data_IF_806481110073
#
_entry.id   IF_806481110073
#
_cell.length_a   1.000
_cell.length_b   1.000
_cell.length_c   1.000
_cell.angle_alpha   90.00
_cell.angle_beta   90.00
_cell.angle_gamma   90.00
#
_symmetry.space_group_name_H-M   'P 1'
#
loop_
_entity.id
_entity.type
_entity.pdbx_description
1 polymer ?
#
# COMPACT_ATOMS: atom_id res chain seq x y z
N UNK A 1 24.20 -9.23 -6.79
CA UNK A 1 23.03 -9.62 -6.37
C UNK A 1 23.11 -9.25 -5.05
N UNK A 2 21.93 -8.90 -5.12
CA UNK A 2 21.79 -7.63 -3.79
C UNK A 2 20.38 -8.51 -2.76
N UNK A 3 20.34 -9.05 -1.40
CA UNK A 3 19.14 -9.60 -0.39
C UNK A 3 18.66 -7.75 0.01
N UNK A 4 17.53 -7.72 0.13
CA UNK A 4 16.76 -6.28 0.55
C UNK A 4 16.02 -6.85 1.86
N UNK A 5 15.91 -6.41 2.57
CA UNK A 5 15.06 -5.95 3.48
C UNK A 5 14.34 -4.84 4.06
N UNK A 6 13.14 -4.32 3.78
CA UNK A 6 13.05 -3.16 3.47
C UNK A 6 11.56 -3.30 4.57
N UNK A 7 11.22 -1.84 5.44
CA UNK A 7 10.15 -1.25 6.49
C UNK A 7 10.08 0.38 5.72
N UNK A 8 8.38 0.21 5.29
CA UNK A 8 8.03 1.15 4.81
C UNK A 8 6.78 1.67 5.69
N UNK A 9 6.21 2.79 5.70
CA UNK A 9 4.58 3.18 5.72
C UNK A 9 4.11 3.78 4.08
N UNK A 10 3.00 2.75 3.41
CA UNK A 10 2.37 3.76 2.55
C UNK A 10 1.14 4.38 3.25
N UNK A 11 0.47 5.85 2.91
CA UNK A 11 -0.83 6.02 3.00
C UNK A 11 -1.62 7.14 1.81
N UNK A 12 -2.97 7.26 1.92
CA UNK A 12 -3.68 7.53 0.62
C UNK A 12 -4.82 8.32 1.88
N UNK A 13 -5.04 9.81 1.13
CA UNK A 13 -6.70 10.03 1.73
C UNK A 13 -6.91 11.10 0.65
N UNK A 14 -8.14 10.89 0.07
CA UNK A 14 -9.19 10.95 -0.76
C UNK A 14 -8.96 13.03 -0.74
N UNK A 15 -9.38 13.20 0.38
CA UNK A 15 -9.16 14.87 1.08
C UNK A 15 -8.35 15.03 0.00
N UNK A 16 -6.84 14.80 0.09
CA UNK A 16 -6.00 15.32 -0.45
C UNK A 16 -6.24 15.37 -2.53
N UNK A 17 -7.40 15.22 -3.11
CA UNK A 17 -7.57 15.30 -4.32
C UNK A 17 -8.97 15.55 -4.44
N UNK A 18 -9.89 16.38 -3.32
CA UNK A 18 -11.03 16.92 -3.58
C UNK A 18 -11.51 17.78 -4.66
N UNK A 19 -10.85 17.70 -5.69
CA UNK A 19 -10.77 18.75 -6.76
C UNK A 19 -11.48 17.39 -8.13
N UNK A 20 -11.21 16.29 -7.80
CA UNK A 20 -11.45 14.85 -8.23
C UNK A 20 -13.14 14.77 -8.12
N UNK A 21 -14.01 14.77 -8.53
CA UNK A 21 -15.20 14.82 -7.87
C UNK A 21 -15.85 12.95 -7.40
N UNK A 22 -15.12 12.36 -7.76
CA UNK A 22 -14.99 10.36 -7.76
C UNK A 22 -14.50 10.61 -5.93
N UNK A 23 -13.44 10.81 -6.18
CA UNK A 23 -12.36 10.88 -4.70
C UNK A 23 -13.38 11.53 -3.55
N UNK A 24 -13.57 13.00 -3.96
CA UNK A 24 -14.21 13.68 -3.38
C UNK A 24 -15.36 12.84 -2.40
N UNK A 25 -16.26 12.21 -3.09
CA UNK A 25 -17.43 11.43 -3.29
C UNK A 25 -16.74 10.24 -2.10
N UNK A 26 -16.20 9.59 -2.60
CA UNK A 26 -15.60 8.23 -1.79
C UNK A 26 -15.05 8.54 -0.46
N UNK A 27 -14.17 9.37 -0.38
CA UNK A 27 -13.93 9.93 0.82
C UNK A 27 -13.06 9.14 1.98
N UNK A 28 -12.15 8.46 1.56
CA UNK A 28 -11.25 7.31 2.05
C UNK A 28 -10.13 7.55 2.38
N UNK A 29 -9.68 7.36 3.55
CA UNK A 29 -8.21 7.23 3.32
C UNK A 29 -7.70 6.08 4.44
N UNK A 30 -6.41 5.68 4.24
CA UNK A 30 -5.74 4.55 4.73
C UNK A 30 -4.27 4.77 4.97
N UNK A 31 -3.75 4.05 5.74
CA UNK A 31 -2.31 3.97 5.92
C UNK A 31 -1.82 2.16 6.04
N UNK A 32 -0.64 1.85 5.69
CA UNK A 32 -0.33 0.62 5.43
C UNK A 32 0.83 0.29 5.44
N UNK A 33 1.48 -0.62 6.34
CA UNK A 33 2.99 -0.42 7.07
C UNK A 33 3.26 -2.16 5.88
N UNK A 34 4.01 -2.23 5.34
CA UNK A 34 5.32 -2.53 4.22
C UNK A 34 6.16 -3.24 4.76
N UNK A 35 5.86 -4.41 4.93
CA UNK A 35 7.35 -5.40 5.16
C UNK A 35 7.77 -6.45 3.90
N UNK A 36 9.00 -5.75 3.21
CA UNK A 36 9.26 -6.54 1.68
C UNK A 36 10.76 -6.80 2.02
N UNK A 37 10.71 -8.14 1.65
CA UNK A 37 11.91 -9.22 0.92
C UNK A 37 12.07 -9.43 0.14
N UNK A 38 13.13 -8.75 -1.01
CA UNK A 38 13.67 -9.11 -2.12
C UNK A 38 15.04 -9.37 -2.68
N UNK A 39 14.75 -9.95 -3.42
CA UNK A 39 16.10 -10.58 -4.21
C UNK A 39 16.16 -9.65 -5.47
N UNK A 40 17.08 -8.82 -6.16
CA UNK A 40 17.50 -7.74 -6.62
C UNK A 40 19.06 -8.10 -7.38
N UNK A 41 19.28 -7.86 -9.01
CA UNK A 41 20.33 -7.81 -9.94
C UNK A 41 20.38 -6.76 -10.27
N UNK A 42 21.68 -6.09 -9.95
CA UNK A 42 22.49 -4.64 -9.84
C UNK A 42 23.28 -4.57 -10.82
N UNK A 43 22.81 -3.55 -11.70
CA UNK A 43 24.16 -3.65 -13.25
C UNK A 43 24.56 -2.02 -13.22
N UNK A 44 25.68 -2.06 -13.22
CA UNK A 44 26.02 -0.97 -13.02
C UNK A 44 26.45 -0.05 -14.69
N UNK A 45 26.12 1.06 -14.90
CA UNK A 45 26.21 1.35 -16.62
C UNK A 45 27.77 2.11 -16.52
N UNK A 46 28.42 2.27 -15.35
CA UNK A 46 29.60 2.44 -16.04
C UNK A 46 30.44 1.68 -14.47
N UNK A 47 31.54 1.44 -15.11
CA UNK A 47 32.20 0.72 -13.89
C UNK A 47 32.40 0.53 -12.86
N UNK A 48 32.52 0.16 -11.75
CA UNK A 48 32.01 0.77 -10.53
C UNK A 48 32.87 -0.27 -9.95
N UNK A 49 34.50 -0.16 -9.85
CA UNK A 49 35.28 -0.79 -8.96
C UNK A 49 35.37 -0.05 -7.45
N UNK A 50 35.43 -0.95 -6.44
CA UNK A 50 35.14 -0.68 -4.84
C UNK A 50 36.32 -0.44 -4.49
N UNK A 51 37.74 -0.64 -5.39
CA UNK A 51 39.31 -0.73 -4.73
C UNK A 51 39.66 0.78 -5.18
N UNK A 52 38.79 1.10 -5.97
CA UNK A 52 39.92 3.05 -7.04
C UNK A 52 39.79 3.76 -6.00
N UNK A 53 40.39 4.52 -5.33
CA UNK A 53 40.52 5.82 -4.60
C UNK A 53 39.85 6.70 -5.51
N UNK A 54 40.22 6.89 -7.17
CA UNK A 54 39.45 7.99 -7.91
C UNK A 54 38.10 7.11 -8.45
N UNK A 55 37.29 6.66 -7.84
CA UNK A 55 36.00 6.55 -8.17
C UNK A 55 34.71 7.82 -8.27
N UNK A 56 34.56 8.11 -9.47
CA UNK A 56 33.35 9.41 -9.75
C UNK A 56 32.29 9.00 -9.26
N UNK A 57 31.93 7.69 -8.99
CA UNK A 57 30.61 7.04 -8.90
C UNK A 57 30.22 6.49 -10.32
N UNK A 58 29.17 5.52 -9.66
CA UNK A 58 28.23 4.79 -11.02
C UNK A 58 26.49 4.93 -10.82
N UNK A 59 25.81 5.67 -11.67
CA UNK A 59 24.60 5.29 -12.16
C UNK A 59 24.72 3.64 -12.27
N UNK A 60 23.46 3.25 -11.61
CA UNK A 60 22.95 1.50 -11.57
C UNK A 60 21.53 1.61 -11.86
N UNK A 61 21.25 0.67 -12.73
CA UNK A 61 20.21 -0.08 -12.88
C UNK A 61 19.82 -1.09 -12.08
N UNK A 62 18.67 -1.63 -11.31
CA UNK A 62 18.19 -2.87 -10.83
C UNK A 62 16.74 -3.32 -10.80
N UNK A 63 16.81 -4.69 -11.36
CA UNK A 63 15.18 -5.36 -11.23
C UNK A 63 16.01 -6.69 -10.46
N UNK A 64 14.08 -7.10 -9.86
CA UNK A 64 14.08 -8.49 -8.85
C UNK A 64 13.04 -8.83 -8.76
N UNK A 65 13.05 -9.60 -7.94
CA UNK A 65 11.15 -10.42 -7.50
C UNK A 65 11.72 -9.87 -5.79
N UNK A 66 10.50 -9.62 -5.15
CA UNK A 66 10.55 -9.77 -3.59
C UNK A 66 8.65 -10.19 -3.30
N UNK A 67 8.90 -10.34 -2.18
CA UNK A 67 7.55 -10.89 -1.41
C UNK A 67 7.34 -9.69 -0.33
N UNK A 68 5.80 -9.04 -0.44
CA UNK A 68 6.10 -7.94 0.60
C UNK A 68 4.42 -8.26 1.67
N UNK A 69 4.85 -8.11 2.84
CA UNK A 69 3.30 -7.90 3.70
C UNK A 69 2.79 -6.74 3.98
N UNK A 70 1.35 -6.41 3.63
CA UNK A 70 0.89 -5.16 4.10
C UNK A 70 -0.26 -5.17 4.54
N UNK A 71 -0.98 -4.06 5.29
CA UNK A 71 -2.30 -4.10 6.20
C UNK A 71 -3.04 -3.08 6.30
N UNK A 72 -3.53 -2.92 4.79
CA UNK A 72 -4.61 -1.75 5.30
C UNK A 72 -5.14 -1.23 6.70
N UNK A 73 -4.72 -0.14 7.17
CA UNK A 73 -6.02 0.46 8.46
C UNK A 73 -6.35 2.02 7.85
N UNK A 74 -7.22 2.20 8.85
CA UNK A 74 -8.00 3.81 8.62
C UNK A 74 -8.29 4.13 9.96
N UNK A 75 -8.24 4.70 10.61
CA UNK A 75 -8.81 5.57 11.58
C UNK A 75 -10.18 6.08 11.72
N UNK A 76 -11.22 5.25 12.42
CA UNK A 76 -12.57 5.34 12.50
C UNK A 76 -13.05 6.61 13.58
N UNK A 77 -13.63 7.91 12.59
CA UNK A 77 -14.20 8.96 13.61
C UNK A 77 -15.26 8.92 14.02
N UNK A 78 -16.05 8.91 14.61
CA UNK A 78 -17.22 8.58 15.17
C UNK A 78 -18.02 10.09 15.10
N UNK A 79 -18.96 9.77 14.06
CA UNK A 79 -19.88 11.33 13.94
C UNK A 79 -21.22 10.83 14.27
N UNK A 80 -21.86 11.66 15.39
CA UNK A 80 -23.18 10.98 16.22
C UNK A 80 -24.82 11.47 15.49
N UNK A 81 -24.34 11.87 14.23
CA UNK A 81 -25.27 12.41 13.29
C UNK A 81 -25.23 11.55 12.57
N UNK A 82 -24.15 10.78 11.74
CA UNK A 82 -24.70 10.02 10.91
C UNK A 82 -24.17 8.65 10.88
N UNK A 83 -23.88 8.67 12.33
CA UNK A 83 -23.08 6.94 12.44
C UNK A 83 -24.26 6.59 14.04
N UNK A 84 -25.53 6.90 13.35
CA UNK A 84 -26.75 6.23 14.02
C UNK A 84 -27.07 4.62 14.24
N UNK A 85 -27.35 4.22 15.35
CA UNK A 85 -27.48 2.30 15.04
C UNK A 85 -28.75 2.26 14.24
N UNK A 86 -29.39 3.22 14.05
CA UNK A 86 -30.76 2.79 12.61
C UNK A 86 -30.37 3.08 11.61
N UNK A 87 -28.82 3.55 11.24
CA UNK A 87 -28.04 3.58 9.36
C UNK A 87 -27.45 1.95 9.05
N UNK A 88 -27.20 1.07 10.77
CA UNK A 88 -25.80 0.76 10.54
C UNK A 88 -26.16 -0.64 11.63
N UNK A 89 -27.59 -1.28 10.93
CA UNK A 89 -27.76 -2.35 11.68
C UNK A 89 -27.76 -2.64 12.72
N UNK A 90 -28.59 -1.07 13.48
CA UNK A 90 -28.11 -1.63 15.25
C UNK A 90 -27.16 -1.28 16.14
N UNK A 91 -25.60 -1.36 15.02
CA UNK A 91 -24.50 -1.42 15.83
C UNK A 91 -23.99 0.09 16.60
N UNK A 92 -23.79 -0.18 17.95
CA UNK A 92 -23.42 0.75 18.30
C UNK A 92 -21.80 1.31 18.57
N UNK A 93 -21.62 2.24 16.72
CA UNK A 93 -20.33 2.76 16.38
C UNK A 93 -19.59 4.03 17.25
N UNK A 94 -19.52 4.07 18.37
CA UNK A 94 -19.13 5.45 19.36
C UNK A 94 -18.02 4.51 20.26
N UNK A 95 -18.37 3.07 20.13
CA UNK A 95 -16.91 2.38 20.39
C UNK A 95 -15.54 2.39 19.82
N UNK A 96 -15.69 2.56 18.48
CA UNK A 96 -14.60 2.39 17.46
C UNK A 96 -13.94 3.76 17.38
N UNK A 97 -14.50 5.10 18.32
CA UNK A 97 -13.94 6.47 17.99
C UNK A 97 -12.40 6.52 18.14
N UNK A 98 -12.09 7.28 17.04
CA UNK A 98 -10.74 6.93 17.06
C UNK A 98 -8.92 6.13 17.06
N UNK A 99 -10.06 4.75 16.99
CA UNK A 99 -9.44 3.39 16.50
C UNK A 99 -8.72 3.01 15.60
N UNK A 100 -7.66 2.47 15.01
CA UNK A 100 -6.95 1.87 14.14
C UNK A 100 -7.97 0.82 13.29
N UNK A 101 -8.64 0.61 12.73
CA UNK A 101 -9.50 -0.06 12.00
C UNK A 101 -8.56 -1.20 10.63
N UNK A 102 -8.69 -2.62 11.39
CA UNK A 102 -7.86 -3.06 9.90
C UNK A 102 -8.89 -3.35 8.69
N UNK A 103 -8.65 -2.74 7.57
CA UNK A 103 -9.64 -2.86 7.13
C UNK A 103 -10.31 -4.28 5.85
N UNK A 104 -8.81 -5.35 5.71
CA UNK A 104 -9.43 -6.54 5.22
C UNK A 104 -9.80 -7.15 5.89
N UNK A 105 -10.10 -7.53 6.75
CA UNK A 105 -11.08 -8.05 7.83
C UNK A 105 -12.98 -7.65 7.88
N UNK A 106 -12.94 -6.40 7.59
CA UNK A 106 -14.16 -5.90 7.25
C UNK A 106 -14.85 -5.93 6.39
N UNK A 107 -14.00 -7.11 5.26
CA UNK A 107 -14.56 -7.23 4.26
C UNK A 107 -15.76 -5.66 3.27
N UNK A 108 -15.15 -4.85 3.00
CA UNK A 108 -15.73 -3.81 2.96
C UNK A 108 -16.57 -3.71 1.26
N UNK A 109 -15.71 -4.95 0.96
CA UNK A 109 -16.38 -5.05 -0.65
C UNK A 109 -17.27 -6.06 -0.85
N UNK A 110 -17.88 -6.39 0.02
CA UNK A 110 -18.77 -7.42 0.27
C UNK A 110 -17.86 -9.43 0.29
N UNK A 111 -17.04 -9.10 0.27
CA UNK A 111 -16.19 -10.53 0.22
C UNK A 111 -16.72 -11.46 1.08
N UNK A 112 -16.91 -12.62 0.61
CA UNK A 112 -17.18 -13.78 1.52
C UNK A 112 -18.68 -13.69 2.17
N UNK A 113 -19.18 -13.13 1.30
CA UNK A 113 -20.52 -13.07 1.36
C UNK A 113 -21.37 -13.57 0.76
N UNK A 114 -23.06 -14.48 0.91
CA UNK A 114 -23.43 -15.24 0.10
C UNK A 114 -23.94 -14.05 -1.26
N UNK A 115 -24.12 -13.42 -1.35
CA UNK A 115 -24.63 -12.32 -2.28
C UNK A 115 -23.69 -12.21 -3.02
N UNK A 116 -22.04 -12.12 -3.03
CA UNK A 116 -20.99 -11.86 -3.75
C UNK A 116 -19.92 -12.86 -3.32
N UNK A 117 -20.39 -13.99 -3.66
CA UNK A 117 -19.60 -15.24 -3.57
C UNK A 117 -18.59 -15.22 -3.92
N UNK A 118 -18.27 -14.98 -5.13
CA UNK A 118 -17.17 -14.99 -6.22
C UNK A 118 -15.89 -13.81 -5.86
N UNK A 119 -16.44 -12.69 -4.56
CA UNK A 119 -15.18 -11.82 -4.15
C UNK A 119 -14.65 -12.82 -2.89
N UNK A 120 -13.62 -12.99 -3.06
CA UNK A 120 -12.79 -13.20 -1.95
C UNK A 120 -11.76 -12.40 -1.34
N UNK A 121 -11.48 -12.56 0.24
CA UNK A 121 -10.74 -11.67 0.75
C UNK A 121 -9.00 -11.72 0.19
N UNK A 122 -8.37 -10.74 0.00
CA UNK A 122 -6.95 -10.46 -0.69
C UNK A 122 -5.93 -11.16 0.62
N UNK A 123 -5.35 -11.44 -0.32
CA UNK A 123 -3.77 -11.89 0.74
C UNK A 123 -2.81 -10.89 1.18
N UNK A 124 -3.04 -10.78 2.45
CA UNK A 124 -1.91 -9.88 3.08
C UNK A 124 -0.26 -10.05 2.55
N UNK A 125 -0.43 -11.34 2.51
CA UNK A 125 1.28 -11.43 1.46
C UNK A 125 1.42 -11.30 0.00
N UNK A 126 1.97 -10.65 -0.72
CA UNK A 126 1.75 -10.41 -1.94
C UNK A 126 3.40 -10.41 -2.85
N UNK A 127 3.33 -10.36 -3.85
CA UNK A 127 4.49 -10.73 -4.56
C UNK A 127 4.75 -9.32 -5.50
N UNK A 128 6.01 -8.89 -5.36
CA UNK A 128 6.28 -7.65 -6.18
C UNK A 128 7.50 -8.17 -7.48
N UNK A 129 7.43 -6.65 -8.16
CA UNK A 129 8.69 -7.19 -9.13
C UNK A 129 9.68 -5.58 -8.60
N UNK A 130 10.92 -5.45 -7.78
CA UNK A 130 10.99 -4.28 -7.62
C UNK A 130 11.82 -4.00 -9.20
N UNK A 131 11.60 -2.51 -9.56
CA UNK A 131 12.69 -2.32 -10.15
C UNK A 131 12.97 -0.64 -10.01
N UNK A 132 14.27 -0.32 -10.30
CA UNK A 132 14.75 1.25 -10.14
C UNK A 132 16.20 1.59 -10.58
N UNK A 133 16.22 2.66 -10.31
CA UNK A 133 17.40 3.58 -10.74
C UNK A 133 18.14 3.64 -9.35
N UNK A 134 19.50 3.94 -9.26
CA UNK A 134 20.37 4.62 -8.11
C UNK A 134 21.54 5.21 -9.18
N UNK A 135 22.44 5.58 -7.80
CA UNK A 135 23.62 6.32 -7.98
C UNK A 135 24.20 5.94 -6.80
N UNK A 136 25.40 5.24 -6.76
CA UNK A 136 26.42 5.23 -5.63
C UNK A 136 27.95 5.42 -5.65
N UNK A 137 28.08 6.06 -4.47
CA UNK A 137 29.77 6.87 -4.63
C UNK A 137 30.53 6.37 -3.77
N UNK A 138 31.78 5.72 -3.94
CA UNK A 138 32.73 5.38 -2.75
C UNK A 138 33.30 6.67 -2.45
N UNK A 139 33.43 6.89 -0.73
CA UNK A 139 34.67 8.12 -0.33
C UNK A 139 35.39 7.62 0.62
N UNK A 140 35.27 6.79 0.43
CA UNK A 140 36.95 6.08 1.38
C UNK A 140 36.82 4.88 0.72
N UNK A 141 37.93 3.62 1.20
CA UNK A 141 38.65 2.67 0.53
C UNK A 141 37.42 1.63 1.33
N UNK A 142 36.67 1.54 2.46
CA UNK A 142 35.78 0.53 3.14
C UNK A 142 34.31 1.46 3.18
N UNK A 143 33.74 2.88 2.89
CA UNK A 143 32.67 3.17 2.95
C UNK A 143 32.04 3.66 1.46
N UNK A 144 31.17 3.45 0.98
CA UNK A 144 30.16 3.97 0.07
C UNK A 144 28.91 4.37 0.50
N UNK A 145 28.31 5.57 -0.79
CA UNK A 145 27.05 5.29 -0.10
C UNK A 145 26.15 6.08 -1.56
N UNK A 146 25.22 5.33 -1.13
CA UNK A 146 23.84 5.50 -2.57
C UNK A 146 22.48 6.11 -2.32
N UNK A 147 22.05 6.59 -3.58
CA UNK A 147 20.47 7.05 -3.03
C UNK A 147 20.20 6.14 -4.39
N UNK A 148 18.73 5.77 -4.40
CA UNK A 148 18.33 4.95 -5.16
C UNK A 148 16.36 5.19 -5.21
N UNK A 149 15.85 5.30 -6.16
CA UNK A 149 14.34 5.63 -6.45
C UNK A 149 14.27 3.86 -7.29
N UNK A 150 13.23 3.52 -6.16
CA UNK A 150 12.67 2.55 -6.92
C UNK A 150 11.06 1.90 -6.64
N UNK A 151 10.39 1.70 -7.82
CA UNK A 151 9.22 1.43 -8.22
C UNK A 151 9.12 -0.35 -7.64
N UNK A 152 7.77 -0.55 -7.20
CA UNK A 152 7.22 -1.34 -7.04
C UNK A 152 5.72 -2.08 -7.84
N UNK A 153 5.88 -3.32 -8.58
CA UNK A 153 5.01 -3.72 -9.56
C UNK A 153 4.18 -4.57 -8.91
N UNK A 154 3.37 -4.39 -8.02
CA UNK A 154 2.72 -5.54 -7.63
C UNK A 154 1.41 -6.57 -8.43
N UNK A 155 0.49 -7.06 -7.96
CA UNK A 155 0.37 -8.02 -8.45
C UNK A 155 -1.13 -7.79 -7.59
N UNK A 156 -1.25 -6.92 -6.35
CA UNK A 156 -3.01 -6.89 -5.90
C UNK A 156 -3.66 -5.58 -6.53
N UNK A 157 -4.46 -5.57 -6.01
CA UNK A 157 -5.23 -3.83 -6.00
C UNK A 157 -6.21 -3.81 -5.40
N UNK A 158 -5.53 -3.68 -4.03
CA UNK A 158 -5.79 -3.69 -2.88
C UNK A 158 -4.89 -3.03 -1.47
N UNK A 159 -3.58 -2.72 -1.60
CA UNK A 159 -3.28 -1.92 -0.84
C UNK A 159 -3.51 -0.86 0.01
N UNK A 160 -4.83 -0.39 -0.65
CA UNK A 160 -5.81 0.83 0.18
C UNK A 160 -7.05 -0.10 0.24
N UNK A 161 -6.83 -0.90 0.37
CA UNK A 161 -8.53 -2.11 0.29
C UNK A 161 -10.05 -2.04 -0.66
N UNK A 162 -9.02 -0.84 -1.77
CA UNK A 162 -10.17 -0.90 -2.61
C UNK A 162 -9.59 -1.69 -3.99
N UNK A 163 -10.79 -1.80 -4.86
CA UNK A 163 -10.55 -2.80 -6.21
C UNK A 163 -12.05 -2.35 -7.01
N UNK A 164 -12.78 -2.88 -6.33
CA UNK A 164 -14.10 -3.33 -7.27
C UNK A 164 -15.12 -2.27 -6.78
N UNK A 165 -16.47 -2.70 -6.79
CA UNK A 165 -17.65 -1.78 -6.75
C UNK A 165 -17.93 -1.94 -5.55
N UNK A 166 -18.98 -0.59 -4.79
CA UNK A 166 -19.87 -0.29 -4.19
C UNK A 166 -21.07 -1.67 -3.66
N UNK A 167 -21.11 -2.02 -2.86
CA UNK A 167 -21.77 -3.25 -2.27
C UNK A 167 -22.62 -2.62 -1.28
N UNK A 168 -23.91 -3.34 -1.16
CA UNK A 168 -25.21 -3.10 -0.20
C UNK A 168 -24.58 -2.99 1.05
N UNK A 169 -24.74 -1.90 2.24
CA UNK A 169 -24.19 -1.69 3.19
C UNK A 169 -24.78 -2.99 3.94
N UNK A 170 -25.71 -3.36 3.93
CA UNK A 170 -26.80 -4.01 5.11
C UNK A 170 -26.13 -5.92 4.01
N UNK A 171 -25.33 -5.71 3.28
CA UNK A 171 -24.73 -6.78 2.91
C UNK A 171 -23.28 -7.17 3.16
N UNK A 172 -22.42 -6.60 3.75
CA UNK A 172 -21.08 -6.11 3.76
C UNK A 172 -21.06 -7.46 4.91
N UNK A 173 -19.46 -7.95 4.71
CA UNK A 173 -18.98 -9.13 5.25
C UNK A 173 -18.20 -8.55 6.26
N UNK A 174 -17.56 -9.64 6.81
CA UNK A 174 -16.94 -9.33 8.20
C UNK A 174 -17.16 -9.76 9.73
N UNK A 175 -16.32 -9.17 10.22
CA UNK A 175 -16.08 -10.01 11.94
C UNK A 175 -17.61 -8.79 12.62
N UNK A 176 -18.22 -7.49 12.21
CA UNK A 176 -18.55 -6.44 12.16
C UNK A 176 -19.30 -5.62 11.53
N UNK A 177 -20.53 -6.14 11.13
CA UNK A 177 -21.46 -5.91 9.47
C UNK A 177 -22.18 -3.80 9.39
N UNK A 178 -22.01 -3.43 10.91
CA UNK A 178 -22.70 -2.41 11.09
C UNK A 178 -21.07 -1.36 10.84
N UNK A 179 -19.90 -1.72 11.35
CA UNK A 179 -18.84 -0.84 11.22
C UNK A 179 -18.24 -1.45 9.76
N UNK A 180 -18.53 -2.57 8.97
CA UNK A 180 -18.13 -2.76 7.83
C UNK A 180 -18.95 -2.00 6.98
N UNK A 181 -20.06 -1.86 7.24
CA UNK A 181 -21.25 -0.92 6.51
C UNK A 181 -20.53 0.44 6.29
N UNK A 182 -20.18 0.73 7.97
CA UNK A 182 -19.76 2.58 7.96
C UNK A 182 -18.77 2.80 6.69
N UNK A 183 -17.44 1.64 6.90
CA UNK A 183 -16.53 1.85 6.21
C UNK A 183 -16.54 1.22 4.75
N UNK A 184 -17.32 0.46 4.37
CA UNK A 184 -17.53 0.46 2.83
C UNK A 184 -17.71 1.73 1.93
N UNK A 185 -18.53 2.49 2.70
CA UNK A 185 -18.90 3.97 1.90
C UNK A 185 -19.09 4.89 3.15
N UNK A 186 -18.20 6.04 2.65
CA UNK A 186 -18.02 6.96 3.61
C UNK A 186 -18.53 8.22 3.26
N UNK A 187 -19.14 8.24 2.56
CA UNK A 187 -20.09 9.45 1.57
C UNK A 187 -20.42 10.23 2.70
N UNK A 188 -21.55 9.85 3.58
CA UNK A 188 -22.34 10.40 4.56
C UNK A 188 -21.33 10.91 5.38
N UNK A 189 -20.34 10.83 5.73
CA UNK A 189 -19.41 11.55 6.39
C UNK A 189 -19.01 12.99 6.07
N UNK A 190 -19.16 13.24 5.06
CA UNK A 190 -18.97 14.49 4.38
C UNK A 190 -20.32 15.84 4.47
N UNK A 191 -21.40 14.57 5.14
CA UNK A 191 -21.99 15.82 5.71
C UNK A 191 -22.50 16.91 4.35
N UNK A 192 -22.38 16.51 2.96
CA UNK A 192 -22.46 17.19 1.73
C UNK A 192 -24.19 17.14 1.57
N UNK A 193 -25.33 17.67 1.56
CA UNK A 193 -26.75 17.82 0.75
C UNK A 193 -26.59 17.41 -0.40
N UNK A 194 -25.72 17.50 -1.56
CA UNK A 194 -25.81 17.16 -2.69
C UNK A 194 -25.63 15.81 -3.07
N UNK A 195 -24.94 14.85 -2.24
CA UNK A 195 -24.81 13.42 -2.05
C UNK A 195 -25.62 12.66 -1.13
N UNK A 196 -26.30 13.17 -0.48
CA UNK A 196 -27.56 12.47 0.39
C UNK A 196 -28.08 11.53 -0.27
N UNK A 197 -28.81 11.74 -1.81
CA UNK A 197 -29.60 10.87 -2.12
C UNK A 197 -28.49 9.81 -3.01
N UNK A 198 -26.88 9.86 -3.00
CA UNK A 198 -26.15 8.86 -3.33
C UNK A 198 -26.27 7.81 -2.68
N UNK A 199 -26.49 7.60 -1.42
CA UNK A 199 -25.92 7.06 -0.14
C UNK A 199 -27.04 5.47 0.40
N UNK A 200 -26.76 4.50 -0.18
CA UNK A 200 -27.40 3.77 -0.41
C UNK A 200 -28.19 3.07 -1.55
N UNK A 201 -28.02 4.42 -2.71
CA UNK A 201 -29.42 4.38 -3.62
C UNK A 201 -28.49 3.00 -4.63
N UNK A 202 -30.06 2.66 -5.34
CA UNK A 202 -29.59 1.34 -6.39
C UNK A 202 -28.74 1.89 -7.16
N UNK A 203 -28.67 2.93 -7.72
CA UNK A 203 -27.37 3.95 -8.79
C UNK A 203 -25.81 3.72 -8.34
N UNK A 204 -25.82 3.82 -7.02
CA UNK A 204 -24.25 3.56 -6.20
C UNK A 204 -24.09 2.27 -5.84
N UNK A 205 -24.87 1.44 -6.15
CA UNK A 205 -24.50 -0.40 -5.87
C UNK A 205 -24.58 -0.71 -7.34
N UNK A 206 -23.06 -1.34 -7.38
CA UNK A 206 -22.36 -1.48 -8.11
C UNK A 206 -22.00 -0.63 -8.80
N UNK A 207 -21.57 0.40 -8.72
CA UNK A 207 -20.84 1.57 -9.03
C UNK A 207 -19.19 1.76 -8.80
N UNK A 208 -18.32 1.75 -9.67
CA UNK A 208 -16.79 1.78 -9.72
C UNK A 208 -16.46 2.07 -8.00
N UNK A 209 -15.63 1.41 -6.82
CA UNK A 209 -15.37 1.96 -6.30
C UNK A 209 -13.76 2.18 -6.31
N UNK A 210 -13.21 1.01 -6.83
CA UNK A 210 -11.66 1.34 -7.24
C UNK A 210 -11.90 1.14 -8.68
N UNK A 211 -10.57 0.65 -9.50
CA UNK A 211 -10.10 -0.12 -10.75
C UNK A 211 -9.61 -0.96 -10.66
N UNK A 212 -10.24 -2.86 -10.42
CA UNK A 212 -9.92 -3.58 -10.87
C UNK A 212 -8.89 -4.13 -12.26
N UNK A 213 -8.89 -3.17 -13.01
CA UNK A 213 -7.72 -3.22 -14.12
C UNK A 213 -6.48 -3.20 -13.87
N UNK A 214 -6.43 -1.80 -12.79
CA UNK A 214 -4.46 -1.50 -12.98
C UNK A 214 -4.70 -2.08 -11.40
N UNK A 215 -2.91 -2.85 -11.43
CA UNK A 215 -2.76 -3.39 -10.13
C UNK A 215 -1.74 -2.36 -9.32
N UNK A 216 -2.17 -1.89 -8.36
CA UNK A 216 -1.36 -1.12 -7.58
C UNK A 216 0.32 -1.37 -7.51
N UNK A 217 0.86 0.20 -7.70
CA UNK A 217 2.44 0.23 -7.51
C UNK A 217 2.83 1.20 -5.85
N UNK A 218 3.48 1.25 -5.71
CA UNK A 218 4.32 1.62 -4.85
C UNK A 218 5.98 2.25 -4.94
N UNK A 219 6.10 3.22 -4.29
CA UNK A 219 8.03 3.72 -4.59
C UNK A 219 8.43 4.37 -3.65
N UNK A 220 9.87 3.52 -3.39
CA UNK A 220 10.31 3.99 -2.15
C UNK A 220 11.96 4.42 -3.24
N UNK A 221 11.97 5.86 -2.27
CA UNK A 221 13.41 6.88 -2.30
C UNK A 221 14.29 6.33 -1.22
N UNK A 222 15.44 5.45 -1.43
CA UNK A 222 16.53 4.91 -0.15
C UNK A 222 17.49 5.75 -0.09
N UNK A 223 18.20 6.44 0.61
CA UNK A 223 19.75 6.42 1.11
C UNK A 223 19.99 5.27 1.54
N UNK A 224 21.76 4.95 1.42
CA UNK A 224 21.64 3.54 1.72
C UNK A 224 23.39 4.14 2.01
N UNK A 225 23.86 3.59 3.21
CA UNK A 225 25.66 3.99 3.30
C UNK A 225 26.02 2.18 3.46
N UNK A 226 26.76 2.16 2.64
CA UNK A 226 27.64 0.69 3.03
C UNK A 226 28.39 0.47 3.26
N UNK A 227 29.36 -0.53 4.13
CA UNK A 227 30.84 -0.45 4.92
C UNK A 227 30.95 -2.00 4.20
N UNK A 228 32.00 -1.91 3.17
CA UNK A 228 33.15 -3.32 2.63
C UNK A 228 33.63 -3.97 4.01
N UNK A 229 33.25 -5.05 4.02
CA UNK A 229 33.79 -6.23 5.08
C UNK A 229 34.98 -6.97 4.24
N UNK A 230 36.15 -6.55 4.68
CA UNK A 230 37.08 -7.29 4.25
C UNK A 230 37.65 -8.30 5.07
N UNK A 231 36.79 -9.52 4.85
CA UNK A 231 37.37 -10.86 5.61
C UNK A 231 38.85 -10.71 4.98
N UNK A 232 39.65 -11.59 5.86
CA UNK A 232 40.80 -11.99 5.58
C UNK A 232 41.94 -12.26 4.09
N UNK A 233 43.14 -11.77 4.28
CA UNK A 233 43.69 -12.19 3.21
C UNK A 233 43.57 -13.69 2.40
N UNK A 234 43.00 -13.50 1.04
CA UNK A 234 42.68 -14.03 0.25
C UNK A 234 44.54 -14.17 0.03
N UNK A 235 45.29 -15.68 0.02
CA UNK A 235 46.67 -15.87 -0.77
C UNK A 235 46.26 -16.31 -1.60
N UNK A 236 46.55 -15.37 -2.64
CA UNK A 236 46.49 -15.99 -4.36
C UNK A 236 47.88 -16.67 -4.12
N UNK A 237 47.87 -18.57 -4.32
CA UNK A 237 48.45 -19.22 -4.72
C UNK A 237 49.32 -18.97 -6.08
N UNK A 238 50.04 -18.84 -6.52
CA UNK A 238 51.17 -18.54 -7.42
C UNK A 238 51.38 -19.42 -7.84
N UNK A 239 51.05 -20.38 -8.99
CA UNK A 239 51.88 -21.39 -9.31
C UNK A 239 52.62 -20.92 -10.40
#
# INVERSE_FOLDING_TARGET
MRGNAVFGQISGDDKNYSDIAEHYKRNLNFTSNILECSGTVEWNLLGFEETQRSNPGAPFLFAGIGVFKFNPKTQFEYLPDVHTPSNYNGADLSVYDGKWIELQPMATEGQETTKYNERRRYSLTQVSIPVGVGYKKQFSEVWAWGLELGVRKTFTDYLDDVSMTYVDPQITGGSNTGLSAALADRTPELRDPSLVNDYGNEERLGAARGNEATKDWYLFLNFTLTRKITGGKTTCFQF
#
